data_IF_519529261470
#
_entry.id   IF_519529261470
#
_cell.length_a   1.000
_cell.length_b   1.000
_cell.length_c   1.000
_cell.angle_alpha   90.00
_cell.angle_beta   90.00
_cell.angle_gamma   90.00
#
_symmetry.space_group_name_H-M   'P 1'
#
loop_
_entity.id
_entity.type
_entity.pdbx_description
1 polymer ?
#
# COMPACT_ATOMS: atom_id res chain seq x y z
N UNK A 1 -35.91 -10.88 -70.26
CA UNK A 1 -34.31 -11.43 -69.84
C UNK A 1 -34.03 -10.16 -68.62
N UNK A 2 -34.42 -8.83 -68.95
CA UNK A 2 -33.25 -8.04 -67.82
C UNK A 2 -33.73 -8.13 -66.09
N UNK A 3 -34.88 -8.60 -65.98
CA UNK A 3 -35.13 -8.42 -64.52
C UNK A 3 -34.58 -10.05 -63.88
N UNK A 4 -34.32 -10.87 -64.36
CA UNK A 4 -34.09 -12.51 -63.97
C UNK A 4 -32.66 -11.87 -63.51
N UNK A 5 -31.24 -11.91 -64.44
CA UNK A 5 -30.44 -11.28 -64.01
C UNK A 5 -30.14 -10.31 -62.85
N UNK A 6 -31.26 -8.89 -62.65
CA UNK A 6 -31.02 -8.36 -61.72
C UNK A 6 -31.38 -9.20 -60.18
N UNK A 7 -32.13 -9.70 -60.25
CA UNK A 7 -32.18 -10.61 -59.25
C UNK A 7 -31.08 -12.33 -58.88
N UNK A 8 -30.89 -12.40 -60.09
CA UNK A 8 -29.73 -13.47 -59.87
C UNK A 8 -28.52 -12.72 -59.05
N UNK A 9 -28.05 -11.11 -59.73
CA UNK A 9 -27.31 -9.96 -59.24
C UNK A 9 -27.61 -9.89 -57.39
N UNK A 10 -28.59 -9.76 -56.79
CA UNK A 10 -29.03 -9.46 -55.95
C UNK A 10 -29.08 -10.51 -54.79
N UNK A 11 -29.12 -11.85 -55.16
CA UNK A 11 -28.87 -12.92 -54.33
C UNK A 11 -27.66 -13.81 -54.59
N UNK A 12 -26.55 -13.48 -55.53
CA UNK A 12 -25.17 -13.39 -54.96
C UNK A 12 -24.46 -12.76 -54.55
N UNK A 13 -25.16 -11.26 -54.32
CA UNK A 13 -24.56 -10.73 -52.81
C UNK A 13 -24.90 -10.74 -51.98
N UNK A 14 -26.12 -11.17 -51.51
CA UNK A 14 -26.60 -11.48 -50.28
C UNK A 14 -25.48 -12.55 -49.20
N UNK A 15 -25.70 -13.70 -50.37
CA UNK A 15 -24.73 -14.86 -49.96
C UNK A 15 -23.56 -14.48 -49.45
N UNK A 16 -22.79 -13.70 -50.32
CA UNK A 16 -21.68 -13.20 -50.07
C UNK A 16 -21.43 -12.91 -48.65
N UNK A 17 -22.53 -11.76 -48.54
CA UNK A 17 -22.44 -10.98 -47.13
C UNK A 17 -22.49 -12.27 -45.80
N UNK A 18 -23.52 -12.74 -46.29
CA UNK A 18 -23.82 -13.91 -44.89
C UNK A 18 -22.42 -14.83 -44.54
N UNK A 19 -21.78 -15.07 -45.71
CA UNK A 19 -20.10 -16.09 -45.85
C UNK A 19 -19.54 -15.11 -44.99
N UNK A 20 -19.43 -14.04 -45.40
CA UNK A 20 -18.39 -13.27 -44.59
C UNK A 20 -18.83 -12.63 -43.65
N UNK A 21 -20.07 -12.72 -42.85
CA UNK A 21 -20.32 -12.29 -41.25
C UNK A 21 -20.65 -14.04 -40.56
N UNK A 22 -20.51 -15.10 -41.23
CA UNK A 22 -20.02 -16.01 -40.36
C UNK A 22 -18.80 -16.93 -40.20
N UNK A 23 -18.16 -15.79 -41.01
CA UNK A 23 -16.57 -16.66 -40.83
C UNK A 23 -15.66 -15.59 -39.21
N UNK A 24 -16.73 -14.59 -39.12
CA UNK A 24 -15.65 -13.90 -37.94
C UNK A 24 -16.52 -14.98 -36.34
N UNK A 25 -17.12 -15.71 -36.35
CA UNK A 25 -17.68 -16.51 -35.29
C UNK A 25 -17.04 -18.00 -34.53
N UNK A 26 -15.33 -18.16 -35.07
CA UNK A 26 -15.19 -19.28 -34.29
C UNK A 26 -13.52 -18.75 -34.55
N UNK A 27 -13.02 -17.80 -33.53
CA UNK A 27 -12.31 -17.86 -33.15
C UNK A 27 -11.45 -18.66 -31.69
N UNK A 28 -11.18 -19.62 -31.43
CA UNK A 28 -11.11 -19.49 -30.52
C UNK A 28 -10.45 -18.79 -30.05
N UNK A 29 -11.87 -18.78 -28.57
CA UNK A 29 -11.17 -17.27 -27.05
C UNK A 29 -9.64 -18.33 -26.71
N UNK A 30 -8.88 -17.35 -27.60
CA UNK A 30 -7.39 -17.35 -27.02
C UNK A 30 -7.15 -17.31 -25.66
N UNK A 31 -7.39 -17.77 -24.57
CA UNK A 31 -7.34 -17.78 -23.07
C UNK A 31 -6.35 -16.02 -23.13
N UNK A 32 -6.98 -15.06 -23.00
CA UNK A 32 -6.71 -13.53 -22.93
C UNK A 32 -5.56 -14.30 -21.74
N UNK A 33 -4.06 -14.08 -22.14
CA UNK A 33 -3.23 -14.17 -20.72
C UNK A 33 -3.47 -13.90 -19.14
N UNK A 34 -3.74 -14.84 -18.50
CA UNK A 34 -4.03 -14.36 -17.08
C UNK A 34 -2.74 -12.99 -16.59
N UNK A 35 -3.58 -12.07 -16.13
CA UNK A 35 -3.06 -10.75 -15.73
C UNK A 35 -1.88 -11.69 -14.52
N UNK A 36 -0.82 -11.29 -14.75
CA UNK A 36 0.16 -11.38 -13.98
C UNK A 36 -0.70 -11.03 -12.34
N UNK A 37 -0.32 -11.17 -11.23
CA UNK A 37 -0.61 -10.79 -10.16
C UNK A 37 -0.18 -9.54 -9.79
N UNK A 38 -0.41 -8.31 -9.19
CA UNK A 38 -0.54 -6.90 -8.86
C UNK A 38 0.95 -7.19 -8.57
N UNK A 39 1.80 -6.60 -8.45
CA UNK A 39 2.97 -6.19 -7.18
C UNK A 39 2.58 -5.10 -6.66
N UNK A 40 3.66 -5.48 -5.44
CA UNK A 40 3.79 -4.45 -3.98
C UNK A 40 4.33 -3.56 -4.77
N UNK A 41 4.17 -2.06 -4.68
CA UNK A 41 4.98 -1.38 -4.84
C UNK A 41 6.23 -1.09 -3.60
N UNK A 42 6.13 -0.98 -3.32
CA UNK A 42 7.02 -1.26 -2.06
C UNK A 42 7.96 -2.61 -2.20
N UNK A 43 8.09 -3.23 -2.31
CA UNK A 43 8.92 -4.73 -2.63
C UNK A 43 9.29 -5.05 -3.95
N UNK A 44 8.66 -4.67 -5.01
CA UNK A 44 8.49 -5.32 -6.53
C UNK A 44 7.95 -6.64 -6.39
N UNK A 45 7.47 -7.64 -5.28
CA UNK A 45 6.80 -8.84 -5.14
C UNK A 45 5.50 -9.03 -5.44
N UNK A 46 4.82 -10.20 -5.53
CA UNK A 46 3.74 -10.13 -5.79
C UNK A 46 2.74 -9.45 -4.72
N UNK A 47 1.60 -8.52 -4.63
CA UNK A 47 1.10 -8.23 -3.56
C UNK A 47 0.15 -8.53 -2.70
N UNK A 48 0.72 -8.95 -1.40
CA UNK A 48 -0.12 -9.68 -0.19
C UNK A 48 -1.76 -9.20 -0.23
N UNK A 49 -1.71 -7.76 -0.35
CA UNK A 49 -3.00 -7.14 0.36
C UNK A 49 -3.04 -6.29 -0.88
N UNK A 50 -3.49 -6.86 -2.39
CA UNK A 50 -3.96 -5.95 -3.48
C UNK A 50 -5.08 -4.89 -3.43
N UNK A 51 -4.85 -3.74 -3.58
CA UNK A 51 -5.44 -2.82 -3.38
C UNK A 51 -6.06 -1.82 -1.69
N UNK A 52 -5.13 -2.38 -0.66
CA UNK A 52 -4.83 -1.44 0.08
C UNK A 52 -4.08 -1.04 0.64
N UNK A 53 -4.38 -0.05 1.57
CA UNK A 53 -3.23 0.96 1.45
C UNK A 53 -1.97 0.57 2.59
N UNK A 54 -1.17 0.64 2.18
CA UNK A 54 0.29 0.52 3.32
C UNK A 54 0.07 1.20 4.56
N UNK A 55 0.63 0.93 5.44
CA UNK A 55 0.38 1.26 6.83
C UNK A 55 2.25 1.37 7.40
N UNK A 56 2.47 2.66 7.68
CA UNK A 56 4.15 2.70 8.40
C UNK A 56 3.68 3.29 9.46
N UNK A 57 4.90 2.26 10.25
CA UNK A 57 4.81 2.71 12.20
C UNK A 57 6.09 3.10 12.19
N UNK A 58 6.25 3.91 13.04
CA UNK A 58 7.60 4.64 13.40
C UNK A 58 7.68 3.44 15.08
N UNK A 59 8.68 2.83 15.30
CA UNK A 59 9.29 2.33 16.55
C UNK A 59 10.89 2.62 17.39
N UNK A 60 10.84 2.85 18.34
CA UNK A 60 12.27 3.60 18.86
C UNK A 60 13.12 1.98 18.91
N UNK A 61 14.22 2.19 18.32
CA UNK A 61 15.13 1.96 18.12
C UNK A 61 16.60 2.25 19.32
N UNK A 62 16.76 2.27 20.94
CA UNK A 62 17.12 2.63 21.55
C UNK A 62 17.62 1.43 22.27
N UNK A 63 18.56 1.62 23.21
CA UNK A 63 19.01 0.76 24.56
C UNK A 63 18.05 0.74 25.85
N UNK A 64 17.35 2.03 25.67
CA UNK A 64 15.64 1.88 26.73
C UNK A 64 14.16 0.92 25.88
N UNK A 65 14.87 0.66 24.77
CA UNK A 65 13.68 0.39 24.09
C UNK A 65 13.61 -1.14 24.00
N UNK A 66 13.72 -1.91 25.12
CA UNK A 66 13.10 -3.53 25.46
C UNK A 66 12.89 -4.25 24.76
N UNK A 67 11.72 -3.49 24.09
CA UNK A 67 10.62 -4.71 23.62
C UNK A 67 10.24 -4.06 21.80
N UNK A 68 10.91 -4.81 20.90
CA UNK A 68 11.00 -4.71 19.68
C UNK A 68 9.76 -5.51 18.95
N UNK A 69 8.25 -5.29 18.59
CA UNK A 69 7.65 -6.56 18.11
C UNK A 69 7.28 -6.14 16.37
N UNK A 70 7.35 -7.16 15.99
CA UNK A 70 6.51 -6.61 14.58
C UNK A 70 7.75 -6.50 13.21
N UNK A 71 8.89 -6.42 13.50
CA UNK A 71 9.83 -5.93 13.08
C UNK A 71 10.03 -7.45 11.39
N UNK A 72 9.73 -8.86 11.96
CA UNK A 72 10.19 -9.20 11.09
C UNK A 72 8.90 -9.95 9.80
N UNK A 73 7.88 -9.01 10.06
CA UNK A 73 6.26 -9.24 9.57
C UNK A 73 6.43 -7.96 8.56
N UNK A 74 7.08 -7.25 8.79
CA UNK A 74 7.22 -6.29 7.78
C UNK A 74 7.68 -6.14 6.62
N UNK A 75 7.14 -5.41 5.57
CA UNK A 75 7.27 -5.55 4.09
C UNK A 75 8.47 -4.67 3.85
N UNK A 76 8.83 -3.89 4.23
CA UNK A 76 10.16 -2.85 3.85
C UNK A 76 10.61 -2.37 5.64
N UNK A 77 11.39 -2.46 6.40
CA UNK A 77 12.39 -1.60 7.47
C UNK A 77 12.98 -0.33 6.88
N UNK A 78 13.00 0.56 7.53
CA UNK A 78 13.74 1.80 7.04
C UNK A 78 14.28 1.92 8.82
N UNK A 79 15.91 2.48 8.53
CA UNK A 79 16.58 2.89 9.81
C UNK A 79 17.17 4.34 9.30
N UNK A 80 16.27 5.16 10.47
CA UNK A 80 16.90 6.71 10.53
C UNK A 80 17.17 6.92 11.84
N UNK A 81 18.76 7.73 11.91
CA UNK A 81 19.20 8.49 13.03
C UNK A 81 17.99 9.57 13.61
N UNK A 82 17.81 9.78 14.63
CA UNK A 82 17.06 10.65 15.66
C UNK A 82 17.32 11.52 15.79
N UNK A 83 17.43 12.98 16.11
CA UNK A 83 18.13 14.02 16.12
C UNK A 83 18.90 13.65 17.76
N UNK A 84 18.04 13.26 18.56
CA UNK A 84 18.68 12.97 19.59
C UNK A 84 19.94 11.65 20.17
N UNK A 85 21.38 12.39 20.47
CA UNK A 85 22.32 11.76 20.85
C UNK A 85 22.89 10.14 20.51
N UNK A 86 22.35 10.06 19.00
CA UNK A 86 23.14 8.74 18.33
C UNK A 86 22.01 7.81 18.24
N UNK A 87 20.56 7.52 19.04
CA UNK A 87 19.96 6.67 19.14
C UNK A 87 19.29 6.52 17.79
N UNK A 88 18.74 5.63 16.45
CA UNK A 88 17.91 5.43 15.86
C UNK A 88 16.50 4.93 16.18
N UNK A 89 15.97 5.36 14.83
CA UNK A 89 14.73 5.04 14.82
C UNK A 89 14.14 3.90 13.86
N UNK A 90 13.01 2.77 14.02
CA UNK A 90 12.80 2.44 13.00
C UNK A 90 11.54 2.55 12.28
N UNK A 91 11.43 2.62 10.90
CA UNK A 91 9.95 2.72 10.23
C UNK A 91 9.69 1.16 9.46
N UNK A 92 8.50 0.70 9.87
CA UNK A 92 8.26 -0.65 9.30
C UNK A 92 7.06 -0.13 8.93
N UNK A 93 7.01 -0.75 7.30
CA UNK A 93 6.01 -0.83 6.72
C UNK A 93 5.21 -2.13 6.29
N UNK A 94 4.14 -1.93 6.04
CA UNK A 94 3.39 -3.23 5.93
C UNK A 94 1.88 -3.32 4.85
N UNK A 95 1.70 -4.43 4.27
CA UNK A 95 1.06 -3.93 3.43
C UNK A 95 -0.26 -3.08 3.37
N UNK A 96 -0.71 -3.43 4.43
CA UNK A 96 -1.98 -3.26 4.67
C UNK A 96 -2.20 -3.20 6.81
N UNK A 97 -3.23 -2.58 7.23
CA UNK A 97 -3.68 -2.68 8.76
C UNK A 97 -3.69 -3.99 9.19
N UNK A 98 -4.66 -4.86 8.00
CA UNK A 98 -4.82 -6.09 8.60
C UNK A 98 -4.05 -6.99 8.31
N UNK A 99 -2.69 -6.57 7.65
CA UNK A 99 -1.30 -7.63 7.90
C UNK A 99 -0.84 -7.17 8.85
N UNK A 100 -0.66 -5.74 9.82
CA UNK A 100 0.08 -5.58 11.01
C UNK A 100 -0.10 -6.31 12.12
N UNK A 101 0.95 -7.34 12.17
CA UNK A 101 1.10 -7.73 13.97
C UNK A 101 0.97 -6.61 15.05
N UNK A 102 0.43 -6.85 15.92
CA UNK A 102 1.49 -6.14 17.42
C UNK A 102 2.81 -5.53 16.90
N UNK A 103 2.51 -4.67 17.08
CA UNK A 103 3.97 -3.76 16.61
C UNK A 103 4.14 -2.74 17.87
N UNK A 104 5.59 -2.41 18.04
CA UNK A 104 5.91 -1.49 19.26
C UNK A 104 7.81 -1.70 19.39
N UNK A 105 8.23 -0.78 20.57
CA UNK A 105 7.83 0.00 20.75
C UNK A 105 7.21 1.76 20.21
N UNK A 106 6.01 2.40 20.12
CA UNK A 106 5.85 3.27 18.99
C UNK A 106 6.67 4.56 19.71
N UNK A 107 6.69 4.82 18.63
CA UNK A 107 7.73 6.09 19.07
C UNK A 107 7.42 7.59 17.65
N UNK A 108 8.13 8.78 18.40
CA UNK A 108 7.58 10.03 17.75
C UNK A 108 7.89 9.79 16.09
N UNK A 109 6.98 10.10 15.05
CA UNK A 109 7.23 10.43 13.76
C UNK A 109 8.42 11.06 13.23
N UNK A 110 9.36 10.64 12.49
CA UNK A 110 10.29 11.32 11.60
C UNK A 110 10.06 11.77 10.36
N UNK A 111 9.64 12.92 9.93
CA UNK A 111 9.60 13.64 8.73
C UNK A 111 10.48 12.82 7.32
N UNK A 112 11.46 12.42 7.68
CA UNK A 112 12.37 11.42 7.10
C UNK A 112 11.99 10.30 6.34
N UNK A 113 11.15 9.40 7.05
CA UNK A 113 10.29 8.33 6.50
C UNK A 113 9.32 8.77 5.57
N UNK A 114 8.46 9.81 6.02
CA UNK A 114 7.16 10.71 5.28
C UNK A 114 7.98 11.11 3.65
N UNK A 115 8.75 11.59 3.91
CA UNK A 115 9.56 12.12 2.93
C UNK A 115 9.78 11.13 1.65
N UNK A 116 10.31 9.82 2.18
CA UNK A 116 10.27 8.28 1.36
C UNK A 116 9.46 7.65 1.22
N UNK A 117 8.33 7.96 1.65
CA UNK A 117 7.09 7.27 1.28
C UNK A 117 5.67 7.77 1.11
N UNK A 118 5.73 9.02 0.70
CA UNK A 118 4.97 9.88 -0.03
C UNK A 118 4.48 9.48 -1.14
N UNK A 119 4.84 9.34 -1.78
CA UNK A 119 4.85 8.42 -3.06
C UNK A 119 3.66 7.19 -2.89
N UNK A 120 3.70 6.51 -1.93
CA UNK A 120 3.02 4.85 -1.95
C UNK A 120 2.09 5.42 -0.90
N UNK A 121 1.92 6.64 -0.69
CA UNK A 121 0.49 7.03 -0.30
C UNK A 121 0.25 6.15 1.18
N UNK A 122 1.31 6.06 2.09
CA UNK A 122 1.47 4.69 3.68
C UNK A 122 -0.10 5.69 4.53
N UNK A 123 -0.08 4.96 5.47
CA UNK A 123 -0.97 5.59 6.76
C UNK A 123 0.06 5.45 8.03
N UNK A 124 0.50 7.11 7.98
CA UNK A 124 1.43 7.01 9.36
C UNK A 124 1.14 6.24 10.28
N UNK A 125 1.76 5.75 11.31
CA UNK A 125 1.20 5.15 13.21
C UNK A 125 2.33 5.83 13.34
N UNK A 126 2.21 6.70 14.31
CA UNK A 126 3.57 7.45 15.35
C UNK A 126 2.60 8.08 17.02
N UNK A 127 3.47 8.15 17.58
CA UNK A 127 3.09 8.81 19.07
C UNK A 127 3.75 9.87 19.12
N UNK A 128 3.41 10.98 18.41
CA UNK A 128 3.45 12.18 18.57
C UNK A 128 4.75 12.62 17.20
N UNK A 129 4.89 13.60 17.34
CA UNK A 129 6.20 14.12 16.06
C UNK A 129 6.77 15.66 16.61
N UNK A 130 8.16 15.81 15.89
CA UNK A 130 8.36 17.24 16.47
C UNK A 130 7.76 18.05 15.17
N UNK A 131 8.47 19.15 15.56
CA UNK A 131 8.05 20.61 14.42
C UNK A 131 8.02 19.95 13.09
N UNK A 132 8.97 19.55 12.86
CA UNK A 132 9.67 19.14 11.09
C UNK A 132 8.07 18.06 10.63
N UNK A 133 8.37 16.86 11.44
CA UNK A 133 7.29 15.71 10.95
C UNK A 133 5.88 16.51 11.20
N UNK A 134 5.62 17.51 11.70
CA UNK A 134 4.07 17.93 12.05
C UNK A 134 3.82 18.73 10.23
N UNK A 135 4.58 19.46 10.36
CA UNK A 135 4.89 20.66 9.01
C UNK A 135 5.24 19.53 7.64
N UNK A 136 5.49 18.66 7.92
CA UNK A 136 5.56 17.72 6.72
C UNK A 136 3.81 17.14 6.36
N UNK A 137 3.39 16.65 7.66
CA UNK A 137 2.29 15.50 7.27
C UNK A 137 1.09 17.06 6.67
N UNK A 138 1.08 17.99 7.50
CA UNK A 138 -0.11 18.90 7.51
C UNK A 138 0.22 19.52 5.58
N UNK A 139 1.53 19.88 5.36
CA UNK A 139 1.78 20.41 3.79
C UNK A 139 1.35 19.18 2.80
N UNK A 140 1.82 17.70 3.26
CA UNK A 140 0.86 17.42 2.24
C UNK A 140 -0.83 16.32 2.69
N UNK A 141 -1.04 17.05 3.51
CA UNK A 141 -2.22 16.56 3.91
C UNK A 141 -2.42 14.93 4.59
N UNK A 142 -1.35 14.39 4.69
CA UNK A 142 -0.81 13.23 5.22
C UNK A 142 -1.59 12.67 7.13
N UNK A 143 -2.95 12.42 7.08
CA UNK A 143 -3.41 12.18 8.70
C UNK A 143 -2.64 10.93 8.84
N UNK A 144 -2.07 11.01 9.83
CA UNK A 144 -1.59 9.94 11.08
C UNK A 144 -2.26 9.56 12.01
N UNK A 145 -2.07 8.31 12.22
CA UNK A 145 -3.01 7.66 13.30
C UNK A 145 -1.91 8.29 14.64
N UNK A 146 -2.27 8.88 15.41
CA UNK A 146 -1.12 9.30 16.42
C UNK A 146 -1.75 8.63 17.90
N UNK A 147 -0.83 8.05 18.87
CA UNK A 147 -1.03 7.59 19.85
C UNK A 147 -1.42 8.34 20.85
N UNK A 148 -0.83 9.71 21.07
CA UNK A 148 -1.28 10.83 21.80
C UNK A 148 -2.86 11.38 21.79
N UNK A 149 -2.78 11.21 20.26
CA UNK A 149 -4.52 11.65 19.94
C UNK A 149 -5.64 10.66 20.41
N UNK A 150 -5.42 9.16 19.76
CA UNK A 150 -6.41 7.72 19.59
C UNK A 150 -6.46 7.23 21.21
N UNK A 151 -4.75 7.15 21.62
CA UNK A 151 -4.93 6.70 23.08
C UNK A 151 -5.59 4.96 23.27
N UNK A 152 -5.65 4.51 24.33
CA UNK A 152 -5.91 3.18 24.44
C UNK A 152 -7.07 2.86 23.86
N UNK A 153 -7.38 3.39 22.96
CA UNK A 153 -8.86 2.80 21.72
C UNK A 153 -8.50 2.16 20.93
N UNK A 154 -6.74 2.56 20.57
CA UNK A 154 -5.74 1.82 19.44
C UNK A 154 -4.59 1.01 19.69
N UNK A 155 -4.01 2.10 21.26
CA UNK A 155 -2.78 1.33 21.33
C UNK A 155 -2.94 0.82 23.27
N UNK A 156 -2.30 -0.07 23.10
CA UNK A 156 -1.64 -0.55 24.70
C UNK A 156 -0.40 0.32 24.88
N UNK A 157 -1.10 1.07 26.39
CA UNK A 157 0.23 1.68 27.07
C UNK A 157 0.23 1.03 28.70
N UNK A 158 1.76 0.24 28.40
CA UNK A 158 2.23 0.16 29.88
C UNK A 158 3.16 0.94 30.40
N UNK A 159 3.00 1.32 31.72
CA UNK A 159 3.81 2.40 32.62
C UNK A 159 5.29 1.55 32.18
N UNK A 160 6.11 2.25 31.79
CA UNK A 160 7.07 1.72 31.44
C UNK A 160 8.48 2.52 32.55
N UNK A 161 8.72 2.33 33.35
CA UNK A 161 10.31 2.39 33.03
C UNK A 161 10.53 4.56 33.18
N UNK A 162 10.69 4.92 34.16
CA UNK A 162 10.99 6.48 34.38
C UNK A 162 10.04 7.68 33.66
N UNK A 163 9.17 7.47 33.28
CA UNK A 163 8.16 8.73 32.87
C UNK A 163 7.93 8.80 31.27
N UNK A 164 7.89 7.57 30.62
CA UNK A 164 8.13 7.39 28.99
C UNK A 164 7.68 6.08 29.10
N UNK A 165 5.87 6.19 28.57
CA UNK A 165 4.99 5.30 28.47
C UNK A 165 5.47 4.63 26.99
N UNK A 166 5.21 3.20 27.35
CA UNK A 166 5.84 2.48 25.87
C UNK A 166 4.32 2.39 25.20
N UNK A 167 4.32 2.47 23.98
CA UNK A 167 2.92 2.05 23.62
C UNK A 167 3.02 1.01 22.35
N UNK A 168 1.93 0.35 22.17
CA UNK A 168 2.19 -0.99 21.70
C UNK A 168 1.09 -0.91 20.44
#
# INVERSE_FOLDING_TARGET
MKRIFTALKMMGSLALCAALLAGCAVLPADSAPEAAPPADPLTGLEARCPGQRPVAVTIANSTASTTQWGISAASVVLEARTADYGDTSLCLVYPSVDAMPQVGSVTEGEDLYWRLLVGQQVLPIQRGGGVFDQNYLDYYSLRAVDALEVGKNAFSCTAAWQNAPLWY
#
